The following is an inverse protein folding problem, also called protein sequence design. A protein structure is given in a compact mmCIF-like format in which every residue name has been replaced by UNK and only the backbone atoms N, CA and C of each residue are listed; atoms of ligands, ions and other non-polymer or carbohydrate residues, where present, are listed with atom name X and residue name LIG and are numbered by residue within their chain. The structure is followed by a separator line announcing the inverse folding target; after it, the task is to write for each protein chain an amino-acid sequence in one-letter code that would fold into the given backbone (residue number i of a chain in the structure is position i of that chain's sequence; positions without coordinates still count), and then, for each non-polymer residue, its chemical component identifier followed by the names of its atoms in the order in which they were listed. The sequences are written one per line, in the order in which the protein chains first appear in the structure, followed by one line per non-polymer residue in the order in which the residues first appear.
data_IF_316694136068
#
_entry.id   IF_316694136068
#
_cell.length_a   1.000
_cell.length_b   1.000
_cell.length_c   1.000
_cell.angle_alpha   90.00
_cell.angle_beta   90.00
_cell.angle_gamma   90.00
#
_symmetry.space_group_name_H-M   'P 1'
#
loop_
_entity.id
_entity.type
_entity.pdbx_description
1 polymer ?
#
# COMPACT_ATOMS: atom_id res chain seq x y z
N UNK A 1 29.51 28.24 -9.13
CA UNK A 1 28.24 27.54 -8.78
C UNK A 1 28.29 26.16 -9.34
N UNK A 2 28.59 24.93 -9.27
CA UNK A 2 28.48 23.83 -10.19
C UNK A 2 26.56 23.51 -10.18
N UNK A 3 25.62 24.03 -10.94
CA UNK A 3 24.43 23.56 -11.11
C UNK A 3 24.22 22.13 -11.42
N UNK A 4 23.68 21.05 -10.33
CA UNK A 4 23.73 19.73 -10.27
C UNK A 4 22.15 19.41 -11.33
N UNK A 5 22.58 19.72 -12.61
CA UNK A 5 21.51 19.34 -13.06
C UNK A 5 21.09 17.95 -13.05
N UNK A 6 21.79 16.79 -12.71
CA UNK A 6 21.57 15.80 -12.27
C UNK A 6 20.17 15.18 -12.32
N UNK A 7 19.58 16.31 -11.27
CA UNK A 7 18.31 15.98 -10.19
C UNK A 7 17.29 16.26 -10.91
N UNK A 8 17.66 17.53 -11.85
CA UNK A 8 16.43 17.68 -12.82
C UNK A 8 15.95 16.81 -14.20
N UNK A 9 17.40 16.11 -14.25
CA UNK A 9 17.17 14.79 -15.42
C UNK A 9 16.69 13.48 -14.89
N UNK A 10 17.15 13.35 -13.81
CA UNK A 10 16.76 11.90 -12.99
C UNK A 10 15.08 12.03 -12.08
N UNK A 11 15.08 13.52 -12.29
CA UNK A 11 13.53 13.65 -11.53
C UNK A 11 12.53 12.53 -11.80
N UNK A 12 11.70 12.80 -12.93
CA UNK A 12 10.83 12.87 -13.63
C UNK A 12 11.28 10.92 -13.91
N UNK A 13 12.42 10.28 -13.97
CA UNK A 13 12.13 8.84 -13.90
C UNK A 13 12.54 8.34 -12.83
N UNK A 14 12.98 8.98 -11.39
CA UNK A 14 13.02 8.59 -9.88
C UNK A 14 11.97 8.57 -9.39
N UNK A 15 10.78 9.61 -10.02
CA UNK A 15 8.70 10.01 -9.88
C UNK A 15 8.58 8.82 -10.68
N UNK A 16 8.72 8.36 -11.40
CA UNK A 16 8.36 7.17 -12.33
C UNK A 16 8.35 6.11 -11.53
N UNK A 17 9.41 5.44 -11.36
CA UNK A 17 9.86 4.36 -10.46
C UNK A 17 8.69 4.14 -9.43
N UNK A 18 9.17 5.50 -8.39
CA UNK A 18 8.28 5.41 -7.45
C UNK A 18 7.18 5.57 -7.41
N UNK A 19 6.36 5.65 -7.91
CA UNK A 19 4.74 5.65 -8.55
C UNK A 19 4.74 4.17 -8.75
N UNK A 20 5.52 3.72 -9.49
CA UNK A 20 5.30 2.30 -9.78
C UNK A 20 5.49 1.32 -9.12
N UNK A 21 6.54 1.55 -7.77
CA UNK A 21 6.90 0.30 -6.64
C UNK A 21 5.59 0.80 -5.67
N UNK A 22 5.55 2.39 -5.20
CA UNK A 22 4.55 2.44 -4.31
C UNK A 22 2.58 2.67 -4.80
N UNK A 23 2.99 2.30 -6.06
CA UNK A 23 1.21 2.13 -6.15
C UNK A 23 0.64 0.72 -6.01
N UNK A 24 1.57 -0.75 -5.87
CA UNK A 24 0.72 -1.72 -5.25
C UNK A 24 0.88 -1.67 -4.13
N UNK A 25 1.96 -1.29 -3.45
CA UNK A 25 1.73 -1.19 -1.56
C UNK A 25 0.92 -0.63 -1.29
N UNK A 26 0.34 0.84 -2.01
CA UNK A 26 -1.34 1.45 -1.47
C UNK A 26 -1.98 1.06 -1.55
N UNK A 27 -2.45 -0.14 -2.61
CA UNK A 27 -3.54 -0.83 -2.94
C UNK A 27 -3.56 -2.11 -1.74
N UNK A 28 -2.26 -2.55 -1.43
CA UNK A 28 -2.49 -3.49 -0.35
C UNK A 28 -2.40 -2.88 1.02
N UNK A 29 -2.54 -1.42 1.13
CA UNK A 29 -2.68 -0.87 2.55
C UNK A 29 -3.96 -0.42 2.58
N UNK A 30 -4.69 0.00 1.54
CA UNK A 30 -6.05 0.27 1.51
C UNK A 30 -6.92 -0.35 1.42
N UNK A 31 -6.24 -2.15 0.80
CA UNK A 31 -7.29 -2.85 0.87
C UNK A 31 -7.64 -3.37 2.41
N UNK A 32 -6.06 -3.62 3.03
CA UNK A 32 -5.91 -4.21 4.54
C UNK A 32 -6.69 -3.60 5.56
N UNK A 33 -6.99 -1.74 5.58
CA UNK A 33 -8.39 -1.06 6.18
C UNK A 33 -10.03 -1.90 5.49
N UNK A 34 -9.76 -2.46 4.30
CA UNK A 34 -11.58 -2.67 4.01
C UNK A 34 -12.12 -3.73 4.66
N UNK A 35 -13.23 -3.94 4.52
CA UNK A 35 -14.24 -5.10 5.46
C UNK A 35 -13.85 -6.09 4.45
N UNK A 36 -13.74 -7.81 5.04
CA UNK A 36 -13.72 -8.80 3.97
C UNK A 36 -15.27 -8.78 3.68
N UNK A 37 -15.47 -9.04 2.67
CA UNK A 37 -17.41 -9.46 2.01
C UNK A 37 -17.62 -10.73 1.99
N UNK A 38 -18.77 -10.62 2.36
CA UNK A 38 -19.06 -12.74 2.91
C UNK A 38 -19.03 -13.77 1.70
N UNK A 39 -19.30 -13.13 0.36
CA UNK A 39 -19.40 -13.94 -0.74
C UNK A 39 -17.30 -14.24 -1.36
N UNK A 40 -17.33 -13.25 -0.75
CA UNK A 40 -15.86 -12.98 -1.59
C UNK A 40 -15.34 -11.27 -1.93
N UNK A 41 -14.25 -11.26 -2.20
CA UNK A 41 -13.79 -9.73 -2.41
C UNK A 41 -13.74 -8.74 -1.02
N UNK A 42 -13.84 -7.39 -1.50
CA UNK A 42 -13.89 -6.68 -0.05
C UNK A 42 -15.03 -5.67 -0.54
N UNK A 43 -16.29 -4.90 1.01
CA UNK A 43 -16.34 -3.95 1.23
C UNK A 43 -16.13 -2.68 1.13
N UNK A 44 -16.40 -1.68 0.41
CA UNK A 44 -15.78 -0.17 0.96
C UNK A 44 -16.10 0.47 1.86
N UNK A 45 -15.86 -0.04 3.22
CA UNK A 45 -16.09 0.06 4.10
C UNK A 45 -14.71 0.06 5.43
N UNK A 46 -14.14 1.19 5.94
CA UNK A 46 -13.32 1.17 7.01
C UNK A 46 -13.47 -0.06 7.93
N UNK A 47 -12.54 -1.00 8.13
CA UNK A 47 -12.76 -2.00 9.02
C UNK A 47 -11.25 -2.32 9.93
N UNK A 48 -10.98 -2.45 10.87
CA UNK A 48 -9.65 -3.22 11.46
C UNK A 48 -9.90 -4.54 11.67
N UNK A 49 -11.03 -5.02 11.51
CA UNK A 49 -11.09 -6.78 12.11
C UNK A 49 -9.94 -7.04 11.23
N UNK A 50 -9.48 -7.31 9.78
CA UNK A 50 -8.30 -7.78 9.55
C UNK A 50 -6.41 -8.12 10.51
N UNK A 51 -6.53 -7.13 11.19
CA UNK A 51 -5.92 -6.51 12.01
C UNK A 51 -5.93 -7.10 13.95
N UNK A 52 -7.17 -7.07 14.01
CA UNK A 52 -7.46 -8.11 14.93
C UNK A 52 -7.44 -9.41 15.05
N UNK A 53 -7.97 -9.87 13.75
CA UNK A 53 -7.57 -11.56 13.13
C UNK A 53 -6.08 -11.51 13.41
N UNK A 54 -5.28 -10.72 12.75
CA UNK A 54 -3.69 -11.33 13.08
C UNK A 54 -3.07 -11.25 14.16
N UNK A 55 -3.96 -10.90 15.34
CA UNK A 55 -3.57 -10.48 16.58
C UNK A 55 -4.54 -12.18 17.91
N UNK A 56 -5.50 -12.51 16.57
CA UNK A 56 -5.77 -13.75 17.48
C UNK A 56 -5.02 -15.02 17.32
N UNK A 57 -5.11 -15.33 18.60
CA UNK A 57 -3.60 -16.72 19.05
C UNK A 57 -4.05 -18.04 18.16
N UNK A 58 -5.53 -17.96 18.16
CA UNK A 58 -5.80 -19.20 16.99
C UNK A 58 -5.19 -19.41 16.12
N UNK A 59 -4.55 -18.50 15.28
CA UNK A 59 -3.86 -18.78 14.53
C UNK A 59 -2.00 -18.33 14.53
N UNK A 60 -1.89 -18.49 15.85
CA UNK A 60 -0.49 -17.95 16.26
C UNK A 60 0.73 -19.65 15.70
N UNK A 61 -0.22 -20.69 15.55
CA UNK A 61 0.14 -22.23 15.87
C UNK A 61 0.52 -22.42 14.82
#
# INVERSE_FOLDING_TARGET
MKRSYGLTYAGPTALWFTLFFAAPLIIIVLYSFLKKGLYGGVEWQFSGEAYRALLNPTFAA
#
